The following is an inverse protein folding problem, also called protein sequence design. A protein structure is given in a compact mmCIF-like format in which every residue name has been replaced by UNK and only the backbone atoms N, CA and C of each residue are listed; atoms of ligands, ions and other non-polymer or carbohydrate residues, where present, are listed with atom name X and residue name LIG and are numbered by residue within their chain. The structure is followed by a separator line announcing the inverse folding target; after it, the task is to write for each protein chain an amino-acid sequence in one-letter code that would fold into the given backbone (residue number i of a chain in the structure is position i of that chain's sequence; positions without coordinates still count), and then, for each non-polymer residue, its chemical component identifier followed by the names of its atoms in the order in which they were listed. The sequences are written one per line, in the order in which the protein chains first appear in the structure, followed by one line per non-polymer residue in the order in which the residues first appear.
data_IF_362563058614
#
_entry.id   IF_362563058614
#
_cell.length_a   1.000
_cell.length_b   1.000
_cell.length_c   1.000
_cell.angle_alpha   90.00
_cell.angle_beta   90.00
_cell.angle_gamma   90.00
#
_symmetry.space_group_name_H-M   'P 1'
#
loop_
_entity.id
_entity.type
_entity.pdbx_description
1 polymer ?
#
# COMPACT_ATOMS: atom_id res chain seq x y z
N UNK A 1 9.06 27.67 -10.01
CA UNK A 1 7.93 27.72 -8.92
C UNK A 1 8.76 26.83 -8.08
N UNK A 2 8.27 27.64 -6.69
CA UNK A 2 8.92 26.55 -5.39
C UNK A 2 7.97 25.58 -5.00
N UNK A 3 8.87 24.23 -5.12
CA UNK A 3 8.29 22.97 -4.30
C UNK A 3 7.70 23.04 -3.35
N UNK A 4 6.51 22.83 -3.91
CA UNK A 4 5.70 22.88 -2.37
C UNK A 4 6.10 21.34 -1.58
N UNK A 5 6.60 21.38 -0.89
CA UNK A 5 7.18 20.23 -0.39
C UNK A 5 5.46 18.92 0.15
N UNK A 6 6.10 17.97 -0.59
CA UNK A 6 4.99 16.36 -0.18
C UNK A 6 4.37 16.82 1.31
N UNK A 7 3.54 16.72 1.78
CA UNK A 7 2.87 17.00 3.35
C UNK A 7 2.98 15.93 4.00
N UNK A 8 3.88 15.34 3.64
CA UNK A 8 3.98 14.15 5.20
C UNK A 8 3.98 14.64 6.57
N UNK A 9 3.02 13.94 7.63
CA UNK A 9 2.52 14.57 8.65
C UNK A 9 3.65 14.55 9.38
N UNK A 10 3.48 15.10 10.75
CA UNK A 10 4.83 15.17 12.08
C UNK A 10 4.17 14.03 13.16
N UNK A 11 3.56 13.08 12.66
CA UNK A 11 3.88 11.56 13.04
C UNK A 11 5.15 10.89 13.18
N UNK A 12 5.69 10.54 14.97
CA UNK A 12 6.96 10.30 14.94
C UNK A 12 6.66 8.61 14.13
N UNK A 13 7.43 8.40 13.41
CA UNK A 13 7.36 6.57 13.01
C UNK A 13 7.46 6.16 14.48
N UNK A 14 7.51 4.73 13.87
CA UNK A 14 7.13 3.10 15.03
C UNK A 14 8.70 2.77 14.75
N UNK A 15 9.59 2.50 15.60
CA UNK A 15 11.00 1.76 15.25
C UNK A 15 10.10 0.58 14.70
N UNK A 16 10.99 -0.18 13.80
CA UNK A 16 11.05 -1.38 13.35
C UNK A 16 11.63 -2.58 13.94
N UNK A 17 11.72 -3.49 14.09
CA UNK A 17 11.88 -5.12 15.00
C UNK A 17 13.54 -5.10 14.53
N UNK A 18 14.22 -5.50 15.25
CA UNK A 18 15.63 -5.49 15.01
C UNK A 18 15.68 -6.55 14.07
N UNK A 19 15.02 -7.35 13.91
CA UNK A 19 15.12 -8.52 12.50
C UNK A 19 14.41 -8.02 11.42
N UNK A 20 14.35 -6.44 11.45
CA UNK A 20 13.65 -6.54 10.09
C UNK A 20 15.10 -5.53 8.92
N UNK A 21 15.09 -6.13 7.79
CA UNK A 21 15.75 -5.29 6.76
C UNK A 21 14.50 -4.45 5.69
N UNK A 22 14.99 -3.51 5.39
CA UNK A 22 13.62 -2.40 4.97
C UNK A 22 14.64 -1.92 3.93
N UNK A 23 13.78 -1.38 3.05
CA UNK A 23 14.18 -0.62 1.73
C UNK A 23 12.97 0.12 1.33
N UNK A 24 13.33 1.37 0.71
CA UNK A 24 12.20 2.07 0.01
C UNK A 24 12.68 2.47 -1.12
N UNK A 25 11.87 2.81 -2.13
CA UNK A 25 12.11 3.77 -3.51
C UNK A 25 11.21 5.07 -3.67
N UNK A 26 12.65 6.37 -3.72
CA UNK A 26 11.38 7.17 -4.02
C UNK A 26 11.84 7.83 -5.27
N UNK A 27 11.10 8.79 -5.92
CA UNK A 27 11.62 9.96 -6.86
C UNK A 27 10.49 11.15 -7.32
N UNK A 28 10.95 11.72 -7.76
CA UNK A 28 9.91 13.26 -8.11
C UNK A 28 10.69 14.39 -7.21
N UNK A 29 10.72 15.53 -7.29
CA UNK A 29 11.02 16.88 -6.63
C UNK A 29 10.79 16.37 -5.21
N UNK A 30 12.05 16.82 -4.54
CA UNK A 30 12.07 16.72 -3.61
C UNK A 30 11.41 15.17 -2.35
N UNK A 31 11.70 14.03 -3.80
CA UNK A 31 11.16 12.74 -2.86
C UNK A 31 9.53 12.47 -2.77
N UNK A 32 8.83 13.29 -3.32
CA UNK A 32 7.32 13.40 -3.14
C UNK A 32 6.51 12.38 -3.47
N UNK A 33 7.15 11.36 -4.33
CA UNK A 33 6.69 9.74 -4.62
C UNK A 33 7.26 8.72 -3.63
N UNK A 34 6.40 7.63 -3.08
CA UNK A 34 7.02 6.81 -2.47
C UNK A 34 6.59 5.37 -3.61
N UNK A 35 7.38 4.80 -4.40
CA UNK A 35 6.84 4.10 -4.96
C UNK A 35 6.53 2.44 -4.59
N UNK A 36 7.89 2.14 -3.65
CA UNK A 36 7.69 0.85 -3.20
C UNK A 36 8.29 1.08 -1.64
N UNK A 37 7.94 -0.09 -0.80
CA UNK A 37 8.42 0.40 0.61
C UNK A 37 8.38 -1.61 0.74
N UNK A 38 9.37 -1.88 1.20
CA UNK A 38 9.79 -3.38 1.55
C UNK A 38 10.23 -3.44 3.06
N UNK A 39 10.08 -4.96 3.56
CA UNK A 39 10.45 -5.45 4.95
C UNK A 39 10.34 -6.69 4.77
N UNK A 40 12.07 -7.24 5.24
CA UNK A 40 12.10 -8.76 4.95
C UNK A 40 12.85 -9.28 6.53
N UNK A 41 12.27 -10.03 7.07
CA UNK A 41 12.87 -10.64 8.46
C UNK A 41 12.78 -12.00 8.18
N UNK A 42 12.80 -12.99 7.15
CA UNK A 42 13.02 -13.92 7.30
C UNK A 42 13.72 -13.86 5.14
N UNK A 43 14.64 -14.14 4.71
CA UNK A 43 15.25 -14.08 3.39
C UNK A 43 14.43 -15.09 2.38
N UNK A 44 14.72 -16.33 2.98
CA UNK A 44 13.96 -17.50 2.44
C UNK A 44 12.54 -18.11 2.50
N UNK A 45 11.60 -16.80 3.22
CA UNK A 45 10.45 -17.08 3.16
C UNK A 45 9.39 -16.53 2.69
N UNK A 46 8.47 -16.81 1.89
CA UNK A 46 7.35 -16.25 0.76
C UNK A 46 7.30 -14.87 1.05
N UNK A 47 7.07 -13.70 -0.03
CA UNK A 47 6.87 -12.71 0.07
C UNK A 47 5.15 -12.21 -0.35
N UNK A 48 4.40 -11.44 0.61
CA UNK A 48 2.90 -10.41 0.49
C UNK A 48 3.50 -9.48 0.30
N UNK A 49 2.09 -8.98 -0.49
CA UNK A 49 2.05 -7.35 -1.23
C UNK A 49 0.72 -6.62 -0.71
N UNK A 50 0.96 -5.99 0.05
CA UNK A 50 -0.26 -5.05 0.22
C UNK A 50 -0.39 -3.65 -0.58
N UNK A 51 -1.73 -3.67 -0.97
CA UNK A 51 -1.84 -2.32 -2.23
C UNK A 51 -3.02 -1.12 -0.94
N UNK A 52 -2.35 -0.46 -0.60
CA UNK A 52 -2.79 0.65 0.26
C UNK A 52 -3.12 2.03 -0.64
N UNK A 53 -3.72 2.91 -0.09
CA UNK A 53 -4.35 4.10 -0.99
C UNK A 53 -2.85 5.12 -1.09
N UNK A 54 -2.07 5.66 -0.37
CA UNK A 54 -1.26 6.44 -0.25
C UNK A 54 0.07 6.54 1.10
N UNK A 55 1.22 6.64 0.28
CA UNK A 55 2.54 6.42 1.54
C UNK A 55 2.65 7.86 2.75
N UNK A 56 2.50 7.74 4.12
CA UNK A 56 2.73 8.16 4.28
C UNK A 56 3.94 8.62 5.10
N UNK A 57 3.71 8.33 6.36
CA UNK A 57 4.97 9.01 7.63
C UNK A 57 5.94 7.63 7.46
N UNK A 58 5.35 6.02 7.19
CA UNK A 58 6.49 4.66 6.88
C UNK A 58 7.35 5.15 6.04
N UNK A 59 8.80 4.84 6.48
CA UNK A 59 10.00 5.37 5.64
C UNK A 59 10.47 3.97 6.02
N UNK A 60 12.04 3.53 5.14
CA UNK A 60 12.80 2.27 5.53
C UNK A 60 13.48 2.53 6.57
N UNK A 61 12.96 3.66 7.60
CA UNK A 61 13.67 3.40 8.93
C UNK A 61 12.46 3.37 10.16
N UNK A 62 10.95 3.49 9.69
CA UNK A 62 9.92 2.98 10.57
C UNK A 62 8.74 2.91 9.51
N UNK A 63 7.72 2.59 10.73
CA UNK A 63 6.86 2.16 10.13
C UNK A 63 5.57 2.94 10.91
N UNK A 64 4.53 3.20 10.03
CA UNK A 64 3.33 4.08 10.45
C UNK A 64 2.53 2.66 10.89
N UNK A 65 1.28 2.93 12.00
CA UNK A 65 0.46 2.19 12.04
C UNK A 65 -0.13 1.09 11.26
N UNK A 66 -0.56 1.79 9.85
CA UNK A 66 -0.82 0.73 8.89
C UNK A 66 0.20 0.13 8.41
N UNK A 67 1.23 0.09 8.41
CA UNK A 67 2.44 -0.77 7.75
C UNK A 67 2.71 -1.53 8.73
N UNK A 68 2.68 -1.32 10.28
CA UNK A 68 3.01 -2.48 11.50
C UNK A 68 2.04 -3.21 11.34
N UNK A 69 0.42 -3.10 11.25
CA UNK A 69 -0.35 -4.00 11.37
C UNK A 69 -0.07 -4.71 10.19
N UNK A 70 -0.16 -4.33 8.89
CA UNK A 70 0.39 -5.21 7.52
C UNK A 70 1.21 -6.82 8.23
N UNK A 71 2.55 -5.90 8.69
CA UNK A 71 3.26 -6.32 9.23
C UNK A 71 2.82 -8.05 10.09
N UNK A 72 2.15 -7.61 11.18
CA UNK A 72 1.40 -8.66 12.10
C UNK A 72 0.82 -9.19 11.45
N UNK A 73 -0.15 -9.33 10.27
CA UNK A 73 -1.06 -10.51 9.71
C UNK A 73 0.05 -10.89 8.76
N UNK A 74 0.74 -10.20 8.18
CA UNK A 74 2.10 -11.33 7.57
C UNK A 74 2.70 -12.00 7.94
N UNK A 75 3.27 -11.90 9.07
CA UNK A 75 3.84 -12.55 9.91
C UNK A 75 3.17 -13.85 10.54
N UNK A 76 1.74 -14.00 10.74
CA UNK A 76 0.82 -14.45 11.49
C UNK A 76 0.22 -15.53 10.28
N UNK A 77 0.70 -15.17 8.74
CA UNK A 77 0.32 -15.87 7.74
C UNK A 77 1.64 -16.46 7.59
N UNK A 78 2.65 -16.66 7.80
CA UNK A 78 4.15 -17.26 8.00
C UNK A 78 4.94 -16.55 6.51
N UNK A 79 4.54 -15.81 6.02
CA UNK A 79 5.42 -14.89 5.45
C UNK A 79 7.02 -14.53 5.61
N UNK A 80 7.64 -14.40 4.96
CA UNK A 80 9.21 -13.64 5.09
C UNK A 80 9.51 -12.69 5.18
N UNK A 81 8.54 -11.56 4.29
CA UNK A 81 8.50 -10.35 4.12
C UNK A 81 7.03 -9.58 3.31
N UNK A 82 7.53 -8.76 3.37
CA UNK A 82 6.35 -7.91 2.68
C UNK A 82 6.31 -6.69 1.81
N UNK A 83 5.95 -6.67 0.82
CA UNK A 83 6.01 -4.90 -0.10
C UNK A 83 4.72 -4.08 0.31
N UNK A 84 4.98 -3.23 0.40
CA UNK A 84 3.80 -1.74 0.71
C UNK A 84 3.59 -1.23 -0.57
N UNK A 85 2.89 -1.33 -1.81
CA UNK A 85 2.18 -0.67 -2.87
C UNK A 85 1.18 0.44 -2.31
N UNK A 86 1.19 1.60 -2.79
CA UNK A 86 0.14 2.71 -3.13
C UNK A 86 -0.81 2.70 -4.41
N UNK A 87 -1.90 2.65 -4.41
CA UNK A 87 -2.85 3.26 -5.38
C UNK A 87 -2.64 4.53 -5.99
N UNK A 88 -1.94 5.46 -5.08
CA UNK A 88 -1.44 6.95 -5.66
C UNK A 88 -0.08 6.63 -4.60
N UNK A 89 0.99 6.75 -5.34
CA UNK A 89 2.22 7.53 -4.91
C UNK A 89 2.95 8.63 -4.09
N UNK A 90 2.59 9.61 -4.31
CA UNK A 90 2.23 10.63 -3.87
C UNK A 90 1.92 11.09 -1.96
N UNK A 91 3.01 11.25 -1.66
CA UNK A 91 3.29 11.09 -0.14
C UNK A 91 2.79 12.05 0.39
N UNK A 92 1.45 11.86 1.38
CA UNK A 92 0.65 12.86 1.98
C UNK A 92 0.14 11.81 3.31
N UNK A 93 -0.14 12.54 4.37
CA UNK A 93 -0.92 12.13 5.34
C UNK A 93 -2.42 12.41 5.42
N UNK A 94 -2.64 13.73 5.27
CA UNK A 94 -4.36 14.00 4.66
C UNK A 94 -3.77 13.66 3.13
N UNK A 95 -5.00 12.62 3.17
CA UNK A 95 -5.37 12.96 1.58
C UNK A 95 -5.83 13.82 0.81
N UNK A 96 -6.50 14.98 1.05
CA UNK A 96 -6.98 15.80 0.36
C UNK A 96 -6.20 16.23 -0.32
N UNK A 97 -4.93 16.24 0.20
CA UNK A 97 -3.24 16.86 -0.44
C UNK A 97 -3.51 16.28 -2.39
N UNK A 98 -3.90 14.97 -2.12
CA UNK A 98 -3.85 14.52 -3.46
C UNK A 98 -4.38 14.84 -4.38
N UNK A 99 -5.57 16.11 -3.90
CA UNK A 99 -6.30 16.72 -5.13
C UNK A 99 -5.84 18.28 -5.59
N UNK A 100 -5.14 18.28 -4.52
CA UNK A 100 -4.29 19.61 -5.01
C UNK A 100 -2.77 19.52 -5.85
N UNK A 101 -2.50 18.18 -5.64
CA UNK A 101 -1.26 17.87 -6.90
C UNK A 101 -1.31 17.48 -8.42
N UNK A 102 -0.66 17.93 -9.49
CA UNK A 102 -1.07 17.81 -10.84
C UNK A 102 -1.33 16.31 -11.07
N UNK A 103 -0.36 15.66 -10.82
CA UNK A 103 0.07 13.79 -10.64
C UNK A 103 0.12 13.17 -9.16
N UNK A 104 -1.04 13.03 -8.57
CA UNK A 104 -1.15 12.03 -7.56
C UNK A 104 -0.91 10.52 -7.39
N UNK A 105 -1.01 9.97 -9.07
CA UNK A 105 -0.56 8.92 -9.30
C UNK A 105 0.79 8.39 -9.22
N UNK A 106 1.85 9.51 -9.58
CA UNK A 106 3.02 9.41 -9.92
C UNK A 106 3.29 8.60 -11.21
N UNK A 107 4.04 8.97 -12.31
CA UNK A 107 4.71 8.10 -13.31
C UNK A 107 4.83 7.04 -13.53
N UNK A 108 5.65 6.39 -12.57
CA UNK A 108 5.91 5.21 -12.65
C UNK A 108 5.16 4.43 -11.72
N UNK A 109 4.00 5.10 -11.21
CA UNK A 109 3.43 3.41 -10.11
C UNK A 109 2.79 2.62 -10.49
N UNK A 110 2.52 2.15 -11.87
CA UNK A 110 1.90 1.11 -12.44
C UNK A 110 2.87 0.03 -12.49
N UNK A 111 4.22 0.23 -13.13
CA UNK A 111 5.39 -0.10 -13.31
C UNK A 111 5.92 -1.14 -11.48
N UNK A 112 5.62 -0.31 -11.24
CA UNK A 112 6.39 -0.51 -9.51
C UNK A 112 5.31 -1.76 -8.77
N UNK A 113 3.89 -1.55 -8.84
CA UNK A 113 2.90 -2.21 -8.93
C UNK A 113 3.25 -3.39 -9.14
N UNK A 114 3.60 -3.57 -10.44
CA UNK A 114 3.41 -5.37 -11.12
C UNK A 114 5.01 -5.96 -11.09
N UNK A 115 5.70 -4.86 -10.77
CA UNK A 115 7.20 -5.43 -10.40
C UNK A 115 7.17 -6.23 -9.10
N UNK A 116 6.59 -5.32 -7.91
CA UNK A 116 6.28 -6.15 -6.55
C UNK A 116 4.92 -7.09 -6.83
N UNK A 117 4.15 -7.22 -7.75
CA UNK A 117 2.87 -7.95 -7.50
C UNK A 117 3.62 -9.27 -7.81
N UNK A 118 4.78 -9.38 -9.53
CA UNK A 118 5.47 -10.45 -10.00
C UNK A 118 6.25 -11.17 -8.71
N UNK A 119 6.71 -10.59 -7.68
CA UNK A 119 7.68 -11.38 -6.73
C UNK A 119 6.72 -11.37 -5.69
N UNK A 120 5.91 -11.44 -5.66
CA UNK A 120 4.64 -11.70 -4.28
C UNK A 120 3.88 -12.84 -4.27
N UNK A 121 3.66 -13.80 -3.52
CA UNK A 121 3.38 -14.90 -3.28
C UNK A 121 1.55 -14.73 -3.23
N UNK A 122 1.02 -13.91 -2.78
CA UNK A 122 -0.27 -12.97 -1.90
C UNK A 122 -0.19 -11.77 -2.25
N UNK A 123 -1.37 -11.20 -3.15
CA UNK A 123 -1.69 -9.68 -2.80
C UNK A 123 -2.82 -9.45 -2.05
N UNK A 124 -2.73 -8.56 -1.42
CA UNK A 124 -3.76 -8.05 -0.54
C UNK A 124 -4.20 -6.68 -0.75
N UNK A 125 -5.56 -6.61 -1.15
CA UNK A 125 -6.07 -5.25 -1.20
C UNK A 125 -6.56 -4.46 -0.13
N UNK A 126 -6.19 -3.61 0.48
CA UNK A 126 -6.30 -2.73 1.28
C UNK A 126 -6.26 -0.90 1.31
N UNK A 127 -6.49 -0.42 -0.10
CA UNK A 127 -7.17 0.60 0.09
C UNK A 127 -8.16 0.98 0.68
N UNK A 128 -9.00 0.88 1.37
CA UNK A 128 -9.80 1.59 2.07
C UNK A 128 -10.91 2.12 0.92
N UNK A 129 -11.58 3.27 1.67
CA UNK A 129 -12.57 3.85 1.01
C UNK A 129 -12.13 5.39 0.87
N UNK A 130 -11.99 6.25 0.27
CA UNK A 130 -11.11 7.06 0.20
C UNK A 130 -12.38 8.40 0.48
N UNK A 131 -12.15 9.24 1.31
CA UNK A 131 -13.37 10.40 1.77
C UNK A 131 -13.70 11.09 0.23
N UNK A 132 -12.73 11.50 -0.39
CA UNK A 132 -13.23 12.34 -1.55
C UNK A 132 -13.60 11.39 -2.55
N UNK A 133 -14.52 11.78 -3.12
CA UNK A 133 -14.84 10.78 -4.03
C UNK A 133 -14.22 10.67 -5.35
N UNK A 134 -13.93 11.88 -5.82
CA UNK A 134 -12.76 12.19 -6.70
C UNK A 134 -11.12 11.05 -7.31
N UNK A 135 -11.09 10.49 -5.62
CA UNK A 135 -10.27 9.47 -5.55
C UNK A 135 -10.50 7.64 -5.56
N UNK A 136 -11.95 7.67 -5.55
CA UNK A 136 -12.24 6.51 -5.56
C UNK A 136 -12.34 5.39 -6.81
N UNK A 137 -11.55 6.08 -7.66
CA UNK A 137 -11.63 5.10 -8.90
C UNK A 137 -9.90 4.61 -8.93
N UNK A 138 -8.80 4.86 -8.54
CA UNK A 138 -8.09 4.23 -8.29
C UNK A 138 -7.58 2.89 -8.19
N UNK A 139 -8.33 2.63 -6.50
CA UNK A 139 -7.64 1.47 -5.90
C UNK A 139 -8.85 0.61 -7.20
N UNK A 140 -9.99 0.59 -7.57
CA UNK A 140 -10.63 -0.73 -8.88
C UNK A 140 -9.32 -0.33 -9.94
N UNK A 141 -9.43 0.40 -10.34
CA UNK A 141 -8.36 0.35 -11.86
C UNK A 141 -6.82 -0.16 -11.08
N UNK A 142 -6.48 -0.37 -10.44
CA UNK A 142 -5.32 -0.73 -9.90
C UNK A 142 -5.63 -2.29 -9.67
N UNK A 143 -6.75 -2.87 -9.13
CA UNK A 143 -6.94 -4.10 -8.76
C UNK A 143 -7.17 -5.06 -10.00
N UNK A 144 -8.07 -4.19 -11.08
CA UNK A 144 -8.51 -4.48 -12.59
C UNK A 144 -7.08 -4.75 -13.13
N UNK A 145 -5.86 -3.82 -13.26
CA UNK A 145 -4.87 -3.78 -13.75
C UNK A 145 -4.14 -4.99 -13.18
N UNK A 146 -4.18 -5.55 -11.96
CA UNK A 146 -3.58 -6.66 -11.67
C UNK A 146 -4.16 -8.00 -11.80
N UNK A 147 -5.29 -8.20 -12.18
CA UNK A 147 -6.21 -9.09 -12.24
C UNK A 147 -5.74 -9.36 -14.04
N UNK A 148 -5.94 -7.99 -14.80
CA UNK A 148 -5.58 -8.61 -16.26
C UNK A 148 -4.18 -8.70 -16.46
N UNK A 149 -3.41 -8.60 -15.95
CA UNK A 149 -1.56 -9.26 -15.57
C UNK A 149 -2.18 -10.60 -14.99
N UNK A 150 -2.96 -10.93 -15.01
CA UNK A 150 -2.72 -12.27 -14.36
C UNK A 150 -2.44 -12.34 -13.17
N UNK A 151 -2.49 -11.41 -11.73
CA UNK A 151 -2.31 -11.72 -10.70
C UNK A 151 -3.40 -12.06 -10.08
N UNK A 152 -3.34 -12.91 -9.35
CA UNK A 152 -4.53 -12.96 -7.96
C UNK A 152 -4.85 -12.38 -7.03
N UNK A 153 -6.22 -11.33 -6.58
CA UNK A 153 -5.80 -10.50 -5.82
C UNK A 153 -6.67 -10.86 -4.45
N UNK A 154 -6.90 -10.83 -3.54
CA UNK A 154 -7.51 -10.66 -2.19
C UNK A 154 -7.92 -9.34 -1.58
N UNK A 155 -8.62 -9.42 -0.68
CA UNK A 155 -8.61 -8.14 0.94
C UNK A 155 -8.92 -9.27 2.02
N UNK A 156 -9.03 -8.64 3.02
CA UNK A 156 -9.19 -8.99 4.08
C UNK A 156 -10.98 -8.96 4.32
N UNK A 157 -11.68 -7.87 4.15
CA UNK A 157 -13.04 -7.89 4.20
C UNK A 157 -13.55 -6.46 2.88
N UNK A 158 -14.66 -6.90 2.29
CA UNK A 158 -15.09 -5.70 1.49
C UNK A 158 -16.19 -5.00 2.33
N UNK A 159 -16.35 -3.57 2.51
CA UNK A 159 -17.28 -3.32 2.64
C UNK A 159 -18.62 -2.79 2.99
N UNK A 160 -19.43 -3.12 3.66
CA UNK A 160 -20.88 -3.10 3.47
C UNK A 160 -21.45 -2.38 2.34
N UNK A 161 -20.74 -1.18 2.17
CA UNK A 161 -21.39 -0.11 1.21
C UNK A 161 -20.70 0.14 0.23
N UNK A 162 -20.59 -0.59 -1.01
CA UNK A 162 -19.53 -0.01 -1.99
C UNK A 162 -18.61 -1.08 -2.45
N UNK A 163 -18.80 -2.51 -1.95
CA UNK A 163 -17.47 -3.56 -1.89
C UNK A 163 -16.26 -2.50 -1.84
N UNK A 164 -15.74 -2.37 -0.74
CA UNK A 164 -14.46 -1.83 -1.05
C UNK A 164 -13.68 -3.17 -0.87
N UNK A 165 -11.87 -3.14 -0.75
CA UNK A 165 -11.20 -3.18 0.15
C UNK A 165 -11.21 -2.81 1.65
N UNK A 166 -11.26 -3.23 2.72
CA UNK A 166 -11.31 -2.52 3.78
C UNK A 166 -9.88 -2.16 4.22
N UNK A 167 -9.63 -1.18 5.08
CA UNK A 167 -8.16 -0.44 5.39
C UNK A 167 -8.10 -1.51 6.80
N UNK A 168 -6.75 -1.98 6.89
CA UNK A 168 -6.43 -3.00 7.90
C UNK A 168 -6.38 -2.63 9.23
N UNK A 169 -5.62 -1.08 9.40
CA UNK A 169 -5.90 -1.00 10.52
C UNK A 169 -7.25 -1.07 11.54
N UNK A 170 -8.50 -0.97 10.76
CA UNK A 170 -9.67 -0.74 12.24
C UNK A 170 -10.10 -2.71 11.95
N UNK A 171 -9.63 -2.94 10.97
CA UNK A 171 -10.01 -4.78 11.49
C UNK A 171 -9.68 -5.76 12.17
N UNK A 172 -10.20 -6.54 13.36
CA UNK A 172 -9.51 -7.94 13.97
C UNK A 172 -8.72 -8.59 13.43
N UNK A 173 -7.43 -8.96 14.25
CA UNK A 173 -6.39 -9.37 14.01
C UNK A 173 -6.15 -11.24 13.18
N UNK A 174 -7.32 -11.20 13.46
CA UNK A 174 -7.37 -12.92 13.42
C UNK A 174 -8.28 -12.75 11.84
N UNK A 175 -8.63 -12.28 11.21
CA UNK A 175 -8.92 -12.25 9.51
C UNK A 175 -7.73 -12.91 8.86
N UNK A 176 -8.53 -14.09 7.89
CA UNK A 176 -7.71 -14.73 6.59
C UNK A 176 -8.26 -13.83 5.25
N UNK A 177 -7.45 -13.41 4.14
CA UNK A 177 -7.41 -12.82 3.46
C UNK A 177 -8.06 -13.65 2.00
N UNK A 178 -9.61 -13.28 1.72
CA UNK A 178 -10.49 -13.63 0.74
C UNK A 178 -10.60 -13.19 -0.69
N UNK A 179 -10.31 -13.95 -1.42
CA UNK A 179 -10.05 -14.38 -3.05
C UNK A 179 -10.65 -13.13 -3.95
N UNK A 180 -10.83 -12.28 -4.57
CA UNK A 180 -11.56 -11.38 -5.15
C UNK A 180 -11.39 -11.55 -7.43
N UNK A 181 -12.76 -11.25 -7.51
CA UNK A 181 -12.78 -11.36 -8.71
C UNK A 181 -13.06 -10.11 -9.65
N UNK A 182 -12.88 -10.32 -11.28
CA UNK A 182 -12.97 -8.80 -11.83
C UNK A 182 -14.40 -8.19 -11.18
N UNK A 183 -15.81 -9.12 -10.91
CA UNK A 183 -16.78 -8.45 -10.73
C UNK A 183 -17.36 -7.88 -9.06
N UNK A 184 -15.82 -7.73 -8.39
CA UNK A 184 -16.10 -7.17 -7.42
C UNK A 184 -15.26 -5.88 -7.65
N UNK A 185 -15.47 -5.09 -8.54
CA UNK A 185 -14.50 -3.69 -9.04
C UNK A 185 -15.42 -3.28 -10.11
#
# INVERSE_FOLDING_TARGET
MPHTPHHVGTARPLRLADDVTSTALYAGPGDCYRYTLRRIWNATGPLIMWIMMNPSVATEYGDDRSVAKCQRYSRQWGYGGMFVGNSFAYRCTDQKRLLEVADPVGPETDHYLLDMAGQAELIVLAYGTPQAKELRYRGPEVARLLLRTGHRVTALRLSRKGHRPEHPLYLPADLTPVPLTADDF
#
